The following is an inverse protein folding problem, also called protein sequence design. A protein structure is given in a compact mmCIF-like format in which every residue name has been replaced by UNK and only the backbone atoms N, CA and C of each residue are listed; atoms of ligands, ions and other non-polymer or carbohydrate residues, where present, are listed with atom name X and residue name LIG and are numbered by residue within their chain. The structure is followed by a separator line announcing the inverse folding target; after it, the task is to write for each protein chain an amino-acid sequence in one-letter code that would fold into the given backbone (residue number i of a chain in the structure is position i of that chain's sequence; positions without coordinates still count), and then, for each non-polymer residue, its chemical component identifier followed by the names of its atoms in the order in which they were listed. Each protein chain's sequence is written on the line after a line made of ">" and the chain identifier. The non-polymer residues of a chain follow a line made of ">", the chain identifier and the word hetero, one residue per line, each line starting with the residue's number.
data_IF_776993331801
#
_entry.id   IF_776993331801
#
_cell.length_a   1.000
_cell.length_b   1.000
_cell.length_c   1.000
_cell.angle_alpha   90.00
_cell.angle_beta   90.00
_cell.angle_gamma   90.00
#
_symmetry.space_group_name_H-M   'P 1'
#
loop_
_entity.id
_entity.type
_entity.pdbx_description
1 polymer ?
#
# COMPACT_ATOMS: atom_id res chain seq x y z
N UNK A 1 4.18 -32.41 0.93
CA UNK A 1 3.25 -31.68 -0.20
C UNK A 1 3.60 -30.16 0.64
N UNK A 2 4.76 -29.22 0.22
CA UNK A 2 4.93 -28.33 0.43
C UNK A 2 4.10 -27.19 0.07
N UNK A 3 3.14 -26.59 0.80
CA UNK A 3 1.94 -25.38 0.21
C UNK A 3 2.57 -24.16 0.08
N UNK A 4 3.30 -24.44 -0.80
CA UNK A 4 4.14 -23.22 -1.45
C UNK A 4 3.24 -21.84 -2.01
N UNK A 5 1.65 -22.54 -1.98
CA UNK A 5 0.74 -21.51 -2.94
C UNK A 5 0.22 -20.95 -1.61
N UNK A 6 0.25 -20.97 -0.42
CA UNK A 6 -0.47 -20.27 1.14
C UNK A 6 0.47 -19.75 1.76
N UNK A 7 1.83 -20.28 1.65
CA UNK A 7 2.96 -19.78 2.57
C UNK A 7 4.31 -19.86 2.09
N UNK A 8 5.14 -18.95 1.28
CA UNK A 8 6.34 -19.56 1.18
C UNK A 8 7.16 -18.85 1.55
N UNK A 9 8.00 -19.81 2.39
CA UNK A 9 8.94 -19.74 3.39
C UNK A 9 9.86 -18.54 3.44
N UNK A 10 10.21 -17.83 2.36
CA UNK A 10 10.99 -16.48 2.07
C UNK A 10 10.23 -15.19 2.44
N UNK A 11 8.97 -14.78 3.15
CA UNK A 11 8.48 -13.88 3.22
C UNK A 11 8.75 -13.73 5.21
N UNK A 12 8.78 -14.66 5.69
CA UNK A 12 9.23 -14.51 7.43
C UNK A 12 10.70 -14.18 7.42
N UNK A 13 10.30 -12.64 6.78
CA UNK A 13 12.13 -11.60 6.59
C UNK A 13 12.27 -11.49 8.32
N UNK A 14 11.40 -11.17 9.42
CA UNK A 14 11.24 -10.72 10.75
C UNK A 14 10.54 -11.70 11.49
N UNK A 15 11.02 -12.51 12.09
CA UNK A 15 10.24 -13.10 13.70
C UNK A 15 9.05 -12.88 13.20
N UNK A 16 8.47 -13.78 12.57
CA UNK A 16 6.74 -13.88 12.18
C UNK A 16 5.65 -12.76 11.86
N UNK A 17 6.74 -11.53 11.45
CA UNK A 17 5.88 -10.62 10.62
C UNK A 17 5.90 -10.71 9.28
N UNK A 18 4.84 -10.66 8.74
CA UNK A 18 4.78 -10.81 7.15
C UNK A 18 5.23 -9.52 6.78
N UNK A 19 6.28 -9.92 5.34
CA UNK A 19 6.55 -8.39 4.85
C UNK A 19 5.57 -7.54 4.19
N UNK A 20 4.68 -7.85 4.14
CA UNK A 20 3.19 -6.99 3.82
C UNK A 20 3.07 -5.64 4.60
N UNK A 21 3.62 -6.53 6.13
CA UNK A 21 3.01 -5.69 7.55
C UNK A 21 4.03 -4.67 7.27
N UNK A 22 5.27 -4.79 6.96
CA UNK A 22 6.55 -3.91 7.13
C UNK A 22 6.19 -3.26 6.04
N UNK A 23 5.61 -3.38 4.40
CA UNK A 23 5.43 -2.68 3.52
C UNK A 23 4.63 -1.14 3.81
N UNK A 24 3.63 -2.26 4.71
CA UNK A 24 1.95 -1.21 4.79
C UNK A 24 2.79 -0.23 6.15
N UNK A 25 3.19 -0.35 7.46
CA UNK A 25 4.13 0.43 8.57
C UNK A 25 4.78 1.14 7.29
N UNK A 26 5.66 0.80 6.98
CA UNK A 26 6.61 1.86 5.89
C UNK A 26 5.81 3.07 5.64
N UNK A 27 4.73 3.25 4.85
CA UNK A 27 3.53 4.18 3.98
C UNK A 27 2.42 4.67 4.83
N UNK A 28 2.46 5.74 4.18
CA UNK A 28 0.87 6.14 4.36
C UNK A 28 -0.23 5.71 3.49
N UNK A 29 -1.77 5.41 3.83
CA UNK A 29 -2.40 4.84 3.74
C UNK A 29 -2.54 4.97 2.04
N UNK A 30 -2.56 5.94 1.88
CA UNK A 30 -2.78 6.21 -0.02
C UNK A 30 -1.28 5.77 -0.75
N UNK A 31 -0.48 5.85 -0.07
CA UNK A 31 1.05 5.27 -0.66
C UNK A 31 0.39 3.56 -0.66
N UNK A 32 -0.28 2.94 0.24
CA UNK A 32 -0.17 1.45 0.49
C UNK A 32 -1.32 1.17 -0.32
N UNK A 33 -2.45 2.20 -0.77
CA UNK A 33 -3.28 1.65 -1.34
C UNK A 33 -3.30 1.60 -3.03
N UNK A 34 -1.76 2.68 -3.49
CA UNK A 34 -1.17 2.74 -4.64
C UNK A 34 -0.57 1.49 -5.04
N UNK A 35 0.18 1.10 -3.99
CA UNK A 35 1.09 -0.15 -4.23
C UNK A 35 -0.18 -1.50 -4.41
N UNK A 36 -1.05 -1.55 -3.62
CA UNK A 36 -1.95 -2.33 -3.59
C UNK A 36 -2.47 -2.32 -5.23
N UNK A 37 -2.92 -1.48 -5.81
CA UNK A 37 -4.03 -1.30 -6.74
C UNK A 37 -2.83 -1.42 -7.93
N UNK A 38 -1.26 -0.84 -7.81
CA UNK A 38 -0.22 -1.52 -9.21
C UNK A 38 0.02 -2.50 -9.20
N UNK A 39 0.13 -3.24 -7.99
CA UNK A 39 0.19 -4.68 -8.00
C UNK A 39 -1.44 -5.25 -8.47
N UNK A 40 -2.40 -5.39 -8.58
CA UNK A 40 -3.68 -5.71 -9.11
C UNK A 40 -3.38 -5.16 -10.99
N UNK A 41 -3.33 -4.58 -11.15
CA UNK A 41 -2.90 -3.90 -12.03
C UNK A 41 -2.34 -4.92 -13.18
N UNK A 42 -0.49 -5.03 -12.58
CA UNK A 42 0.06 -6.00 -12.91
C UNK A 42 -0.27 -7.43 -13.08
N UNK A 43 -1.15 -7.70 -12.35
CA UNK A 43 -1.54 -9.36 -12.36
C UNK A 43 -2.27 -9.52 -13.30
N UNK A 44 -3.13 -8.20 -13.19
CA UNK A 44 -4.16 -8.16 -14.21
C UNK A 44 -4.28 -8.43 -15.87
N UNK A 45 -3.03 -7.48 -15.95
CA UNK A 45 -2.05 -7.31 -17.68
C UNK A 45 -1.60 -9.16 -17.46
N UNK A 46 -1.03 -9.78 -17.00
CA UNK A 46 0.06 -10.65 -16.85
C UNK A 46 -1.08 -11.91 -17.28
N UNK A 47 -2.25 -12.11 -16.73
CA UNK A 47 -3.44 -13.20 -17.10
C UNK A 47 -2.90 -13.34 -18.38
N UNK A 48 -2.95 -14.74 -18.61
CA UNK A 48 -2.61 -15.33 -19.74
C UNK A 48 -1.90 -15.26 -20.81
N UNK A 49 -0.61 -14.84 -20.38
CA UNK A 49 0.77 -14.25 -21.35
C UNK A 49 1.46 -15.10 -20.89
N UNK A 50 1.82 -16.11 -19.92
CA UNK A 50 2.37 -17.23 -19.80
C UNK A 50 1.71 -18.69 -20.02
N UNK A 51 2.84 -19.26 -21.54
CA UNK A 51 2.70 -20.86 -21.27
C UNK A 51 2.46 -21.63 -20.47
N UNK A 52 3.20 -21.48 -19.00
CA UNK A 52 2.82 -22.29 -18.08
C UNK A 52 2.55 -21.85 -16.72
N UNK A 53 1.72 -20.71 -16.85
CA UNK A 53 0.63 -20.06 -15.85
C UNK A 53 -0.88 -19.91 -16.15
N UNK A 54 -1.53 -20.92 -15.33
CA UNK A 54 -2.96 -20.43 -15.83
C UNK A 54 -3.40 -19.18 -15.41
N UNK A 55 -4.36 -18.59 -16.37
CA UNK A 55 -4.78 -17.64 -15.73
C UNK A 55 -5.24 -17.13 -14.45
N UNK A 56 -6.12 -18.22 -13.77
CA UNK A 56 -6.64 -18.19 -12.98
C UNK A 56 -5.69 -17.50 -11.43
N UNK A 57 -4.69 -18.40 -11.73
CA UNK A 57 -3.20 -18.30 -10.22
C UNK A 57 -3.08 -16.23 -10.49
N UNK A 58 -2.87 -15.57 -11.79
CA UNK A 58 -2.92 -13.86 -12.35
C UNK A 58 -3.78 -13.37 -11.06
N UNK A 59 -5.44 -13.82 -11.96
CA UNK A 59 -6.40 -13.90 -11.45
C UNK A 59 -6.20 -13.48 -9.58
N UNK A 60 -6.28 -14.57 -9.50
CA UNK A 60 -6.19 -14.73 -7.86
C UNK A 60 -5.44 -14.37 -7.03
N UNK A 61 -3.91 -13.95 -7.75
CA UNK A 61 -3.08 -12.85 -7.00
C UNK A 61 -3.69 -11.72 -6.61
N UNK A 62 -4.53 -10.92 -7.93
CA UNK A 62 -5.21 -9.73 -8.51
C UNK A 62 -6.20 -9.34 -6.96
N UNK A 63 -7.14 -10.48 -6.76
CA UNK A 63 -7.81 -10.35 -5.55
C UNK A 63 -7.47 -10.54 -4.54
N UNK A 64 -6.11 -11.23 -4.27
CA UNK A 64 -5.60 -11.14 -3.08
C UNK A 64 -5.25 -9.79 -2.08
N UNK A 65 -4.79 -8.42 -3.39
CA UNK A 65 -4.43 -7.70 -3.06
C UNK A 65 -5.43 -6.16 -2.84
N UNK A 66 -7.01 -6.89 -3.03
CA UNK A 66 -7.82 -6.23 -2.72
C UNK A 66 -8.17 -6.35 -0.79
N UNK A 67 -7.65 -7.75 -0.53
CA UNK A 67 -8.05 -8.14 0.79
C UNK A 67 -7.13 -8.14 1.57
N UNK A 68 -5.97 -7.37 1.25
CA UNK A 68 -4.33 -7.08 1.92
C UNK A 68 -4.79 -5.44 2.04
N UNK A 69 -5.47 -4.92 1.03
CA UNK A 69 -5.28 -3.12 1.46
C UNK A 69 -6.33 -3.13 3.13
N UNK A 70 -7.47 -3.72 2.69
CA UNK A 70 -8.38 -3.61 4.20
C UNK A 70 -7.43 -4.03 5.21
N UNK A 71 -7.17 -5.41 5.52
CA UNK A 71 -6.43 -6.17 6.29
C UNK A 71 -5.41 -5.18 7.24
N UNK A 72 -4.20 -4.81 6.22
CA UNK A 72 -3.12 -3.87 6.88
C UNK A 72 -3.11 -2.48 6.73
N UNK A 73 -4.59 -1.58 6.14
CA UNK A 73 -4.59 -0.44 6.14
C UNK A 73 -4.25 0.47 7.19
N UNK A 74 -4.38 -0.12 8.74
CA UNK A 74 -4.30 -0.02 10.02
C UNK A 74 -3.22 0.65 10.61
N UNK A 75 -2.10 -0.47 9.90
CA UNK A 75 -0.32 -0.28 10.07
C UNK A 75 -0.26 0.65 9.31
N UNK A 76 -0.44 1.48 8.31
CA UNK A 76 0.28 2.91 8.12
C UNK A 76 0.21 3.88 8.57
N UNK A 77 1.48 4.58 8.44
CA UNK A 77 1.52 5.93 8.78
C UNK A 77 0.36 6.64 8.98
N UNK A 78 0.21 7.73 9.60
CA UNK A 78 -0.48 9.02 9.86
C UNK A 78 -0.18 9.56 8.82
N UNK A 79 -1.31 9.93 7.84
CA UNK A 79 -0.69 11.28 6.79
C UNK A 79 -0.31 12.38 7.94
N UNK A 80 0.95 12.71 7.97
CA UNK A 80 1.82 14.07 8.73
C UNK A 80 0.76 15.31 6.93
N UNK A 81 -0.13 15.84 7.46
CA UNK A 81 -0.52 17.20 7.08
C UNK A 81 0.19 17.64 7.52
N UNK A 82 1.96 18.33 6.98
CA UNK A 82 2.47 19.49 7.33
C UNK A 82 1.40 20.77 7.89
N UNK A 83 1.59 20.53 8.98
CA UNK A 83 1.42 22.49 9.26
C UNK A 83 2.09 23.16 9.05
N UNK A 84 1.63 23.70 7.84
CA UNK A 84 2.48 25.23 7.08
C UNK A 84 1.23 25.94 6.79
N UNK A 85 0.41 26.08 7.81
CA UNK A 85 -0.65 27.22 7.52
C UNK A 85 -0.88 28.37 8.74
N UNK A 86 -0.07 28.62 9.79
CA UNK A 86 -0.60 29.38 10.99
C UNK A 86 0.43 30.51 11.21
N UNK A 87 1.44 30.77 9.94
CA UNK A 87 2.28 31.81 9.95
C UNK A 87 2.19 33.02 8.91
N UNK A 88 1.80 32.49 8.05
CA UNK A 88 0.93 33.65 6.88
C UNK A 88 -0.24 34.79 7.73
N UNK A 89 -0.90 34.16 8.78
CA UNK A 89 -2.13 35.03 9.37
C UNK A 89 -1.16 36.35 10.52
N UNK A 90 -0.03 36.41 10.78
CA UNK A 90 0.71 37.47 11.63
C UNK A 90 0.91 38.63 11.10
N UNK A 91 1.29 38.96 10.00
CA UNK A 91 1.93 40.15 9.30
C UNK A 91 1.15 40.64 8.60
N UNK A 92 -0.49 40.64 8.53
CA UNK A 92 -1.38 41.57 7.47
C UNK A 92 -1.77 42.53 8.22
N UNK A 93 -1.69 43.37 9.40
CA UNK A 93 -2.10 44.58 10.41
C UNK A 93 -1.00 45.33 10.16
N UNK A 94 -1.36 46.12 8.99
CA UNK A 94 -1.09 47.92 8.91
C UNK A 94 -2.26 48.92 8.47
N UNK A 95 -3.07 49.28 9.40
CA UNK A 95 -3.64 49.99 9.32
C UNK A 95 -3.47 51.59 8.31
N UNK A 96 -3.86 51.05 7.21
CA UNK A 96 -3.90 52.34 6.73
C UNK A 96 -5.59 52.91 6.82
N UNK A 97 -5.69 53.84 7.52
CA UNK A 97 -7.14 54.56 8.09
C UNK A 97 -6.93 55.85 8.90
N UNK A 98 -6.12 56.87 8.32
CA UNK A 98 -6.53 58.39 9.30
C UNK A 98 -5.50 58.94 8.89
#
# INVERSE_FOLDING_TARGET
>A
MTDNVNNPKHYEVLNGVEAIEIIASSMTEEQFHGYCLGNIMKYRLRAGKKVDNPIEIDLGKSDKYHTIFNRYRHLCKASTRRVVATEAAKLGGINDGL
#
